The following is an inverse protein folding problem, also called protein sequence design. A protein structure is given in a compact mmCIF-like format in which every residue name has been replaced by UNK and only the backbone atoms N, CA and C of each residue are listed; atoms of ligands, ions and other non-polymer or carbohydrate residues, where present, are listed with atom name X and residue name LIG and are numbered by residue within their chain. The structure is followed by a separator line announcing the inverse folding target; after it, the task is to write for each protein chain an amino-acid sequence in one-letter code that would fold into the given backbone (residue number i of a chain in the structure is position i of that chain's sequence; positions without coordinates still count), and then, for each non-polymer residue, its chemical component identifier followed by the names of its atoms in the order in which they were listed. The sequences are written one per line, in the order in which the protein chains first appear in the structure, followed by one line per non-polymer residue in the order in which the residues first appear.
data_IF_492867692410
#
_entry.id   IF_492867692410
#
_cell.length_a   1.000
_cell.length_b   1.000
_cell.length_c   1.000
_cell.angle_alpha   90.00
_cell.angle_beta   90.00
_cell.angle_gamma   90.00
#
_symmetry.space_group_name_H-M   'P 1'
#
loop_
_entity.id
_entity.type
_entity.pdbx_description
1 polymer ?
#
# COMPACT_ATOMS: atom_id res chain seq x y z
N UNK A 1 -9.32 5.14 -4.62
CA UNK A 1 -8.23 4.35 -5.45
C UNK A 1 -9.58 3.87 -6.63
N UNK A 2 -9.67 4.02 -7.94
CA UNK A 2 -10.24 3.81 -9.21
C UNK A 2 -9.68 2.43 -9.89
N UNK A 3 -10.17 1.49 -9.44
CA UNK A 3 -9.98 0.55 -10.06
C UNK A 3 -10.50 -0.11 -11.50
N UNK A 4 -9.89 -0.17 -12.65
CA UNK A 4 -10.29 -0.99 -13.99
C UNK A 4 -10.15 -2.12 -14.21
N UNK A 5 -11.04 -3.31 -14.21
CA UNK A 5 -11.40 -5.02 -14.17
C UNK A 5 -11.30 -5.06 -15.77
N UNK A 6 -10.24 -5.89 -16.03
CA UNK A 6 -10.86 -6.68 -17.31
C UNK A 6 -10.85 -7.86 -16.84
N UNK A 7 -11.50 -8.83 -17.87
CA UNK A 7 -11.81 -10.17 -17.18
C UNK A 7 -10.88 -10.68 -19.22
N UNK A 8 -10.05 -11.36 -19.17
CA UNK A 8 -9.17 -11.68 -20.17
C UNK A 8 -10.26 -13.12 -21.25
N UNK A 9 -11.25 -13.18 -21.12
CA UNK A 9 -12.45 -13.84 -21.47
C UNK A 9 -13.59 -13.75 -21.78
N UNK A 10 -13.89 -12.28 -21.30
CA UNK A 10 -15.20 -11.95 -21.65
C UNK A 10 -15.10 -10.86 -22.52
N UNK A 11 -15.96 -10.93 -23.78
CA UNK A 11 -15.72 -10.10 -24.71
C UNK A 11 -16.81 -8.57 -24.15
N UNK A 12 -16.09 -7.71 -23.94
CA UNK A 12 -16.87 -6.35 -23.21
C UNK A 12 -17.70 -5.85 -22.28
N UNK A 13 -17.09 -5.67 -21.36
CA UNK A 13 -18.00 -4.64 -19.98
C UNK A 13 -16.61 -4.42 -19.30
N UNK A 14 -16.29 -2.82 -19.42
CA UNK A 14 -15.91 -1.78 -18.52
C UNK A 14 -16.05 -2.06 -17.37
N UNK A 15 -16.05 -2.14 -16.10
CA UNK A 15 -16.39 -2.27 -14.86
C UNK A 15 -15.93 -1.50 -13.59
N UNK A 16 -15.92 -0.25 -13.49
CA UNK A 16 -15.63 0.17 -12.25
C UNK A 16 -15.60 -0.19 -11.26
N UNK A 17 -14.75 -0.81 -10.49
CA UNK A 17 -15.00 -1.20 -9.12
C UNK A 17 -14.66 -0.30 -7.80
N UNK A 18 -15.07 0.44 -7.02
CA UNK A 18 -14.97 0.61 -5.52
C UNK A 18 -14.59 -0.30 -4.87
N UNK A 19 -13.39 -1.23 -4.87
CA UNK A 19 -12.98 -2.24 -3.85
C UNK A 19 -13.08 -1.91 -2.21
N UNK A 20 -14.11 -2.81 -2.04
CA UNK A 20 -14.24 -2.36 -0.30
C UNK A 20 -13.49 -3.51 0.61
N UNK A 21 -13.51 -3.76 1.61
CA UNK A 21 -13.54 -4.81 2.09
C UNK A 21 -13.46 -5.65 2.16
N UNK A 22 -14.72 -6.09 1.83
CA UNK A 22 -15.81 -7.13 2.02
C UNK A 22 -15.59 -8.20 -0.07
N UNK A 23 -15.14 -6.61 -0.46
CA UNK A 23 -15.29 -7.41 -1.88
C UNK A 23 -13.45 -7.76 -2.44
N UNK A 24 -12.31 -7.53 -1.43
CA UNK A 24 -11.19 -8.66 -1.20
C UNK A 24 -11.49 -9.60 -0.77
N UNK A 25 -12.26 -10.06 0.73
CA UNK A 25 -12.94 -11.22 0.85
C UNK A 25 -13.49 -11.94 0.08
N UNK A 26 -14.26 -11.63 -0.45
CA UNK A 26 -15.06 -12.89 -2.14
C UNK A 26 -13.94 -12.74 -3.02
N UNK A 27 -12.99 -11.90 -3.34
CA UNK A 27 -11.91 -12.42 -4.41
C UNK A 27 -10.66 -13.12 -4.36
N UNK A 28 -10.22 -12.73 -2.83
CA UNK A 28 -9.48 -13.78 -2.70
C UNK A 28 -9.55 -15.14 -1.48
N UNK A 29 -10.62 -14.68 -0.61
CA UNK A 29 -10.89 -16.12 -0.01
C UNK A 29 -11.69 -17.03 -0.44
N UNK A 30 -13.23 -16.64 -0.56
CA UNK A 30 -14.27 -17.38 -1.25
C UNK A 30 -13.72 -17.88 -2.58
N UNK A 31 -13.40 -17.16 -2.83
CA UNK A 31 -13.44 -17.58 -4.98
C UNK A 31 -11.79 -17.79 -5.29
N UNK A 32 -10.93 -16.93 -4.58
CA UNK A 32 -9.68 -17.39 -5.21
C UNK A 32 -9.35 -16.56 -7.09
N UNK A 33 -10.02 -15.34 -7.27
CA UNK A 33 -10.40 -14.57 -8.06
C UNK A 33 -9.08 -13.77 -8.81
N UNK A 34 -8.70 -13.27 -7.46
CA UNK A 34 -7.64 -12.13 -7.47
C UNK A 34 -6.13 -12.35 -8.47
N UNK A 35 -6.09 -12.04 -9.95
CA UNK A 35 -5.07 -12.94 -10.19
C UNK A 35 -3.97 -11.97 -10.40
N UNK A 36 -4.01 -10.42 -10.16
CA UNK A 36 -2.61 -9.76 -10.50
C UNK A 36 -3.40 -8.17 -10.03
N UNK A 37 -2.66 -6.98 -9.50
CA UNK A 37 -3.00 -5.92 -9.61
C UNK A 37 -1.52 -5.09 -10.15
N UNK A 38 -2.37 -4.37 -10.98
CA UNK A 38 -1.33 -3.40 -11.81
C UNK A 38 -1.04 -2.02 -11.43
N UNK A 39 0.05 -1.64 -10.63
CA UNK A 39 -0.12 0.24 -9.75
C UNK A 39 0.28 1.08 -11.82
N UNK A 40 -0.96 1.58 -12.21
CA UNK A 40 0.03 2.77 -12.75
C UNK A 40 0.40 4.10 -12.87
N UNK A 41 1.01 5.10 -13.55
CA UNK A 41 1.51 6.19 -12.67
C UNK A 41 0.36 6.88 -12.51
N UNK A 42 0.67 8.68 -12.09
CA UNK A 42 -0.37 9.15 -11.86
C UNK A 42 -0.50 10.14 -13.07
N UNK A 43 -1.28 10.72 -13.69
CA UNK A 43 -1.50 11.65 -14.98
C UNK A 43 -1.78 10.94 -16.15
N UNK A 44 -1.83 9.84 -16.15
CA UNK A 44 -2.29 8.66 -17.63
C UNK A 44 -3.42 8.56 -17.90
N UNK A 45 -4.90 9.11 -17.23
CA UNK A 45 -5.77 9.32 -17.43
C UNK A 45 -6.41 10.66 -17.60
N UNK A 46 -7.20 11.16 -18.74
CA UNK A 46 -7.88 12.45 -18.62
C UNK A 46 -8.49 13.21 -17.45
N UNK A 47 -9.13 12.27 -17.28
CA UNK A 47 -9.91 13.42 -15.49
C UNK A 47 -9.14 12.86 -14.37
N UNK A 48 -8.23 12.31 -14.61
CA UNK A 48 -7.59 11.87 -12.85
C UNK A 48 -6.27 12.26 -12.80
N UNK A 49 -5.67 12.47 -12.06
CA UNK A 49 -4.54 12.90 -11.47
C UNK A 49 -3.53 11.84 -10.61
N UNK A 50 -4.63 10.95 -10.17
CA UNK A 50 -4.55 10.35 -9.09
C UNK A 50 -3.65 8.67 -9.28
N UNK A 51 -2.94 8.26 -8.60
CA UNK A 51 -2.51 7.00 -8.90
C UNK A 51 -3.54 5.71 -9.76
N UNK A 52 -3.86 5.14 -10.54
CA UNK A 52 -4.56 3.77 -10.72
C UNK A 52 -4.16 2.72 -10.87
N UNK A 53 -5.10 1.60 -10.75
CA UNK A 53 -4.68 0.48 -10.82
C UNK A 53 -5.86 -0.37 -11.60
N UNK A 54 -4.99 -1.73 -12.41
CA UNK A 54 -5.89 -2.51 -12.58
C UNK A 54 -5.60 -3.71 -12.48
N UNK A 55 -7.19 -4.46 -12.08
CA UNK A 55 -6.87 -5.62 -11.32
C UNK A 55 -7.32 -6.84 -11.84
N UNK A 56 -6.42 -7.49 -12.59
CA UNK A 56 -6.93 -9.06 -13.27
C UNK A 56 -7.75 -9.53 -12.69
N UNK A 57 -8.99 -10.56 -12.69
CA UNK A 57 -9.63 -11.22 -12.02
C UNK A 57 -10.18 -12.59 -12.95
N UNK A 58 -9.75 -13.42 -12.86
CA UNK A 58 -9.47 -14.88 -13.61
C UNK A 58 -10.33 -16.04 -12.62
N UNK A 59 -11.54 -16.24 -12.96
CA UNK A 59 -11.95 -17.77 -12.89
C UNK A 59 -11.38 -18.60 -12.58
N UNK A 60 -10.73 -18.94 -13.49
CA UNK A 60 -9.98 -20.17 -13.42
C UNK A 60 -8.14 -19.72 -13.66
N UNK A 61 -7.77 -19.26 -12.58
CA UNK A 61 -6.31 -19.48 -12.29
C UNK A 61 -5.81 -20.73 -12.72
N UNK A 62 -4.62 -20.80 -13.82
CA UNK A 62 -3.58 -21.93 -13.73
C UNK A 62 -3.08 -22.24 -12.42
N UNK A 63 -2.96 -23.50 -12.28
CA UNK A 63 -2.28 -24.47 -10.78
C UNK A 63 -1.15 -23.77 -10.42
N UNK A 64 -0.41 -23.18 -11.12
CA UNK A 64 1.09 -22.64 -10.74
C UNK A 64 0.72 -21.23 -10.24
N UNK A 65 -0.54 -20.36 -10.10
CA UNK A 65 -0.76 -18.67 -9.69
C UNK A 65 -2.25 -19.17 -8.76
N UNK A 66 -2.93 -20.38 -8.40
CA UNK A 66 -3.65 -20.65 -7.57
C UNK A 66 -3.32 -20.55 -5.91
N UNK A 67 -4.14 -19.59 -5.28
CA UNK A 67 -3.83 -19.15 -3.52
C UNK A 67 -3.18 -18.13 -3.71
N UNK A 68 -2.77 -17.65 -4.91
CA UNK A 68 -1.47 -16.42 -5.11
C UNK A 68 -1.85 -15.09 -5.94
N UNK A 69 -1.61 -13.78 -5.52
CA UNK A 69 -1.84 -12.47 -6.31
C UNK A 69 -0.13 -11.94 -6.65
N UNK A 70 -0.11 -11.84 -7.58
CA UNK A 70 1.06 -10.67 -7.93
C UNK A 70 0.73 -8.79 -8.22
N UNK A 71 1.33 -9.03 -7.39
CA UNK A 71 1.64 -7.26 -7.42
C UNK A 71 2.54 -6.57 -8.41
N UNK A 72 2.52 -5.89 -9.36
CA UNK A 72 2.87 -5.42 -10.30
C UNK A 72 3.07 -3.85 -10.51
N UNK A 73 4.29 -3.16 -9.57
CA UNK A 73 4.31 -1.72 -9.48
C UNK A 73 5.08 -1.19 -10.94
N UNK A 74 4.37 -0.46 -12.01
CA UNK A 74 4.46 0.31 -13.44
C UNK A 74 4.13 1.65 -12.98
N UNK A 75 4.32 1.97 -11.77
CA UNK A 75 4.23 3.43 -11.54
C UNK A 75 5.36 4.26 -12.49
N UNK A 76 6.72 3.96 -12.74
CA UNK A 76 7.65 4.47 -13.35
C UNK A 76 7.59 3.98 -14.79
N UNK A 77 6.84 3.57 -15.35
CA UNK A 77 6.50 3.08 -17.30
C UNK A 77 6.11 4.55 -17.66
N UNK A 78 5.95 5.22 -17.36
CA UNK A 78 5.40 6.29 -18.64
C UNK A 78 6.43 7.16 -18.79
N UNK A 79 6.37 8.10 -19.94
CA UNK A 79 6.63 9.15 -20.73
C UNK A 79 5.96 10.19 -20.56
N UNK A 80 6.37 11.45 -20.12
CA UNK A 80 5.79 12.74 -20.07
C UNK A 80 5.26 13.43 -21.53
N UNK A 81 4.01 13.77 -21.23
CA UNK A 81 3.57 14.37 -22.61
C UNK A 81 4.44 15.99 -22.89
N UNK A 82 4.52 16.15 -24.19
CA UNK A 82 4.93 17.46 -24.78
C UNK A 82 4.00 18.52 -24.32
N UNK A 83 2.65 17.94 -24.99
CA UNK A 83 1.09 18.85 -24.67
C UNK A 83 0.37 18.11 -23.65
N UNK A 84 -0.35 18.85 -22.65
CA UNK A 84 -0.77 18.23 -21.21
C UNK A 84 -2.47 18.06 -22.34
N UNK A 85 -3.31 16.62 -21.95
CA UNK A 85 -4.55 16.82 -22.19
C UNK A 85 -5.31 16.95 -21.53
N UNK A 86 -6.26 17.72 -20.54
CA UNK A 86 -6.27 17.83 -19.19
C UNK A 86 -5.82 17.27 -18.38
N UNK A 87 -6.02 16.36 -17.27
CA UNK A 87 -5.04 15.88 -16.19
C UNK A 87 -3.96 15.26 -16.80
N UNK A 88 -4.12 14.07 -17.93
CA UNK A 88 -3.27 13.25 -18.51
C UNK A 88 -1.84 14.65 -18.86
N UNK A 89 -0.79 13.93 -18.01
CA UNK A 89 0.58 14.67 -18.06
C UNK A 89 1.72 13.36 -19.27
N UNK A 90 1.39 11.93 -18.88
CA UNK A 90 2.19 10.90 -19.32
C UNK A 90 0.91 9.95 -19.96
N UNK A 91 1.84 9.33 -20.43
CA UNK A 91 1.90 8.21 -21.50
C UNK A 91 2.55 7.44 -21.56
N UNK A 92 1.49 6.10 -21.35
CA UNK A 92 2.15 4.75 -21.62
C UNK A 92 2.78 4.30 -23.13
N UNK A 93 3.76 4.12 -23.09
CA UNK A 93 3.88 3.35 -24.54
C UNK A 93 3.99 2.13 -24.83
N UNK A 94 3.99 1.81 -25.91
CA UNK A 94 3.70 0.50 -26.32
C UNK A 94 5.08 -0.32 -26.07
N UNK A 95 5.87 -0.31 -25.90
CA UNK A 95 7.23 -0.57 -25.32
C UNK A 95 7.13 -0.52 -23.51
N UNK A 96 6.90 0.11 -22.66
CA UNK A 96 6.19 0.35 -21.44
C UNK A 96 5.36 -1.14 -21.34
N UNK A 97 4.03 -0.87 -22.01
CA UNK A 97 3.10 -1.43 -22.19
C UNK A 97 3.60 -3.34 -22.30
N UNK A 98 4.41 -4.06 -23.33
CA UNK A 98 5.33 -4.94 -23.20
C UNK A 98 5.82 -5.37 -22.11
N UNK A 99 6.88 -4.42 -21.68
CA UNK A 99 7.34 -4.48 -20.26
C UNK A 99 6.61 -5.23 -19.24
N UNK A 100 5.07 -4.40 -18.87
CA UNK A 100 4.18 -5.00 -18.44
C UNK A 100 3.54 -6.19 -17.92
N UNK A 101 3.33 -6.26 -19.46
CA UNK A 101 2.78 -7.72 -20.07
C UNK A 101 3.64 -8.68 -19.62
N UNK A 102 4.98 -8.78 -19.82
CA UNK A 102 6.08 -9.63 -19.84
C UNK A 102 5.83 -10.19 -18.02
N UNK A 103 6.20 -8.86 -17.71
CA UNK A 103 6.36 -9.20 -15.72
C UNK A 103 4.93 -9.82 -15.25
N UNK A 104 3.68 -9.71 -16.05
CA UNK A 104 2.30 -10.00 -15.26
C UNK A 104 2.56 -11.46 -15.82
N UNK A 105 3.30 -11.79 -17.21
CA UNK A 105 3.19 -13.57 -17.81
C UNK A 105 4.07 -14.17 -17.67
N UNK A 106 5.63 -13.31 -16.62
CA UNK A 106 6.21 -14.97 -16.22
C UNK A 106 6.15 -14.87 -15.04
N UNK A 107 5.27 -14.18 -14.21
CA UNK A 107 4.64 -15.14 -12.77
C UNK A 107 5.81 -15.38 -12.00
N UNK A 108 6.54 -13.83 -11.87
CA UNK A 108 7.82 -14.19 -10.92
C UNK A 108 8.40 -12.78 -10.03
N UNK A 109 8.57 -12.92 -8.96
CA UNK A 109 9.58 -12.11 -8.10
C UNK A 109 10.62 -11.26 -8.73
N UNK A 110 10.44 -10.39 -9.83
CA UNK A 110 11.75 -9.94 -10.37
C UNK A 110 11.67 -7.80 -10.70
N UNK A 111 12.62 -7.63 -11.48
CA UNK A 111 12.42 -6.33 -11.74
C UNK A 111 12.71 -6.04 -13.08
N UNK A 112 11.83 -5.81 -13.84
CA UNK A 112 12.41 -5.70 -15.12
C UNK A 112 12.53 -3.95 -15.68
N UNK A 113 13.75 -3.93 -16.64
CA UNK A 113 13.96 -2.75 -16.85
C UNK A 113 13.81 -2.35 -18.65
N UNK A 114 13.48 -0.95 -19.07
CA UNK A 114 13.68 -0.32 -19.98
C UNK A 114 13.30 0.98 -20.14
N UNK A 115 14.55 1.32 -21.06
CA UNK A 115 15.17 2.95 -21.41
C UNK A 115 14.81 3.74 -20.04
N UNK A 116 15.55 2.87 -18.92
CA UNK A 116 15.88 3.48 -17.82
C UNK A 116 15.00 3.89 -16.55
N UNK A 117 13.86 3.09 -16.99
CA UNK A 117 12.61 2.56 -16.09
C UNK A 117 12.03 1.33 -15.87
N UNK A 118 11.89 1.33 -14.39
CA UNK A 118 11.50 -0.01 -13.60
C UNK A 118 10.07 -0.02 -13.97
N UNK A 119 9.81 -1.47 -13.97
CA UNK A 119 8.39 -2.31 -13.31
C UNK A 119 8.90 -2.91 -12.09
N UNK A 120 8.44 -3.47 -11.09
CA UNK A 120 8.87 -4.62 -10.02
C UNK A 120 7.08 -5.66 -9.87
N UNK A 121 7.67 -6.97 -9.91
CA UNK A 121 6.83 -8.04 -9.67
C UNK A 121 7.23 -8.57 -8.14
N UNK A 122 5.96 -8.66 -7.41
CA UNK A 122 5.88 -9.74 -6.32
C UNK A 122 5.09 -10.23 -6.36
N UNK A 123 5.07 -11.90 -5.86
CA UNK A 123 4.07 -12.76 -5.58
C UNK A 123 3.95 -12.54 -4.36
N UNK A 124 2.56 -13.35 -3.77
CA UNK A 124 2.23 -12.92 -2.35
C UNK A 124 1.20 -13.99 -2.40
N UNK A 125 0.62 -15.05 -1.42
CA UNK A 125 -0.38 -15.49 -0.93
C UNK A 125 -1.13 -14.42 -0.60
N UNK A 126 -2.63 -15.45 -0.85
CA UNK A 126 -3.60 -14.78 -0.34
C UNK A 126 -3.84 -14.47 0.93
N UNK A 127 -3.43 -15.62 1.68
CA UNK A 127 -3.24 -15.08 3.39
C UNK A 127 -2.36 -14.22 3.77
N UNK A 128 -1.48 -13.38 3.27
CA UNK A 128 -0.22 -12.09 3.20
C UNK A 128 -1.18 -11.24 3.21
N UNK A 129 -2.11 -11.31 2.96
CA UNK A 129 -2.94 -10.07 3.16
C UNK A 129 -4.40 -9.78 3.71
N UNK A 130 -4.15 -10.93 4.97
CA UNK A 130 -5.51 -11.09 5.94
C UNK A 130 -4.59 -10.65 6.94
N UNK A 131 -5.71 -10.42 7.95
CA UNK A 131 -5.38 -9.62 9.29
C UNK A 131 -7.05 -10.00 9.88
N UNK A 132 -7.01 -10.70 11.21
CA UNK A 132 -7.46 -10.68 12.40
C UNK A 132 -7.64 -8.91 13.28
N UNK A 133 -8.88 -7.89 12.68
CA UNK A 133 -8.95 -6.72 13.58
C UNK A 133 -9.71 -7.26 15.01
N UNK A 134 -9.05 -6.91 15.96
CA UNK A 134 -8.72 -7.41 17.26
C UNK A 134 -9.55 -6.04 18.43
N UNK A 135 -9.96 -6.27 18.62
CA UNK A 135 -10.72 -4.96 19.98
C UNK A 135 -9.83 -5.00 21.28
N UNK A 136 -9.32 -4.02 21.39
CA UNK A 136 -8.49 -3.62 23.17
C UNK A 136 -9.16 -2.81 23.62
N UNK A 137 -9.50 -3.60 24.56
CA UNK A 137 -10.33 -3.03 25.67
C UNK A 137 -9.37 -2.60 27.17
N UNK A 138 -9.69 -1.22 27.90
CA UNK A 138 -8.92 -0.91 28.69
C UNK A 138 -10.02 -0.64 30.07
N UNK A 139 -9.73 -0.67 31.38
CA UNK A 139 -10.22 -0.99 32.28
C UNK A 139 -10.73 0.41 32.60
N UNK A 140 -11.92 1.02 33.46
CA UNK A 140 -12.22 2.51 33.81
C UNK A 140 -11.82 2.70 34.81
N UNK A 141 -11.30 3.38 35.36
CA UNK A 141 -10.80 4.36 36.83
C UNK A 141 -11.92 5.65 36.99
N UNK A 142 -12.31 5.93 38.19
CA UNK A 142 -12.87 6.82 38.50
C UNK A 142 -12.12 7.33 39.65
N UNK A 143 -11.93 8.64 39.90
CA UNK A 143 -10.84 8.91 40.92
C UNK A 143 -9.76 8.38 41.39
N UNK A 144 -8.87 7.48 40.51
CA UNK A 144 -7.92 6.74 40.53
C UNK A 144 -8.36 5.01 41.12
N UNK A 145 -9.61 4.92 41.37
CA UNK A 145 -10.40 3.38 41.87
C UNK A 145 -10.90 2.91 40.70
N UNK A 146 -10.68 1.80 40.34
CA UNK A 146 -11.01 0.54 39.04
C UNK A 146 -12.82 0.24 39.26
N UNK A 147 -12.75 0.76 38.69
CA UNK A 147 -14.71 0.14 38.28
C UNK A 147 -14.94 -1.14 37.87
N UNK A 148 -15.66 -1.55 38.63
CA UNK A 148 -16.15 -3.07 38.56
C UNK A 148 -17.48 -3.40 38.51
N UNK A 149 -17.80 -4.21 37.94
CA UNK A 149 -19.12 -4.39 37.88
C UNK A 149 -19.46 -6.04 37.82
N UNK A 150 -21.01 -6.02 38.63
CA UNK A 150 -20.98 -8.11 38.75
C UNK A 150 -20.69 -8.55 40.36
N UNK A 151 -20.89 -9.55 40.30
CA UNK A 151 -20.43 -10.70 41.59
C UNK A 151 -18.94 -11.08 41.50
N UNK A 152 -18.55 -10.85 39.83
CA UNK A 152 -16.96 -11.54 39.63
C UNK A 152 -15.99 -10.22 39.77
N UNK A 153 -16.49 -9.06 40.05
CA UNK A 153 -15.56 -7.60 40.10
C UNK A 153 -15.23 -7.40 38.74
N UNK A 154 -15.97 -7.93 37.76
CA UNK A 154 -15.16 -7.71 36.29
C UNK A 154 -14.53 -6.42 35.90
N UNK A 155 -13.95 -5.77 35.42
CA UNK A 155 -13.35 -4.21 35.10
C UNK A 155 -14.98 -3.72 34.03
N UNK A 156 -15.20 -2.55 34.26
CA UNK A 156 -15.87 -2.26 33.46
C UNK A 156 -14.97 -1.38 32.50
N UNK A 157 -15.58 -1.36 30.90
CA UNK A 157 -15.00 -0.90 29.60
C UNK A 157 -14.64 0.35 29.91
N UNK A 158 -13.63 1.13 29.99
CA UNK A 158 -13.29 2.71 29.06
C UNK A 158 -13.63 2.70 27.67
N UNK A 159 -14.93 2.95 27.26
CA UNK A 159 -14.81 3.17 25.72
C UNK A 159 -14.16 4.27 25.30
N UNK A 160 -13.55 5.05 26.46
CA UNK A 160 -12.89 6.05 24.81
C UNK A 160 -11.65 5.58 25.22
N UNK A 161 -11.11 4.78 25.56
CA UNK A 161 -9.44 4.12 25.33
C UNK A 161 -9.84 3.08 24.63
N UNK A 162 -11.23 2.35 24.26
CA UNK A 162 -11.12 1.41 22.93
C UNK A 162 -9.97 1.92 21.80
N UNK A 163 -9.38 0.47 21.15
CA UNK A 163 -8.62 0.65 20.40
C UNK A 163 -8.54 -0.72 19.35
N UNK A 164 -8.30 -0.73 18.53
CA UNK A 164 -8.23 -2.33 16.84
C UNK A 164 -6.81 -1.96 16.69
N UNK A 165 -6.34 -2.88 17.03
CA UNK A 165 -4.90 -3.34 16.39
C UNK A 165 -5.44 -4.62 14.88
N UNK A 166 -4.57 -5.00 13.88
CA UNK A 166 -5.09 -5.98 12.73
C UNK A 166 -3.55 -6.54 12.67
N UNK A 167 -3.96 -7.81 13.67
CA UNK A 167 -3.10 -8.74 13.44
C UNK A 167 -2.80 -9.61 12.22
N UNK A 168 -1.58 -10.04 11.57
CA UNK A 168 -1.38 -10.57 10.42
C UNK A 168 -2.50 -12.04 10.36
N UNK A 169 -2.73 -12.83 9.77
CA UNK A 169 -3.48 -13.83 9.90
C UNK A 169 -2.37 -14.81 9.77
N UNK A 170 -1.28 -14.85 9.47
CA UNK A 170 0.11 -15.73 9.71
C UNK A 170 0.71 -16.45 11.61
N UNK A 171 0.36 -14.92 11.99
CA UNK A 171 0.62 -14.24 13.17
C UNK A 171 -0.49 -14.69 14.37
N UNK A 172 -0.20 -15.42 15.84
CA UNK A 172 -1.10 -15.86 16.60
C UNK A 172 -1.58 -14.51 17.24
N UNK A 173 -2.63 -14.49 17.81
CA UNK A 173 -3.15 -13.34 18.45
C UNK A 173 -2.40 -13.27 19.71
N UNK A 174 -2.62 -14.00 20.27
CA UNK A 174 -2.26 -13.81 21.99
C UNK A 174 -0.89 -13.57 22.05
N UNK A 175 0.07 -14.24 20.73
CA UNK A 175 1.46 -13.90 20.72
C UNK A 175 1.83 -12.22 20.60
N UNK A 176 1.05 -11.36 19.74
CA UNK A 176 0.96 -10.45 18.69
C UNK A 176 0.40 -9.49 20.09
N UNK A 177 -0.27 -9.37 21.10
CA UNK A 177 -0.99 -9.17 22.23
C UNK A 177 0.46 -9.09 23.11
N UNK A 178 0.78 -9.57 23.49
CA UNK A 178 1.67 -9.68 24.59
C UNK A 178 3.07 -8.92 23.92
N UNK A 179 3.84 -9.08 22.71
CA UNK A 179 4.70 -8.67 22.40
C UNK A 179 4.36 -7.45 21.88
N UNK A 180 3.19 -6.44 21.57
CA UNK A 180 2.81 -5.04 20.99
C UNK A 180 2.07 -4.63 21.58
N UNK A 181 1.07 -4.54 22.58
CA UNK A 181 -0.16 -3.93 23.49
C UNK A 181 0.44 -4.10 24.52
N UNK A 182 0.66 -4.92 25.55
CA UNK A 182 1.26 -5.43 26.78
C UNK A 182 2.41 -4.28 27.40
N UNK A 183 3.16 -4.36 26.74
CA UNK A 183 4.08 -3.47 27.09
C UNK A 183 3.84 -1.76 27.19
N UNK A 184 3.34 -1.36 26.28
CA UNK A 184 2.14 -0.01 25.93
C UNK A 184 1.13 0.48 27.30
N UNK A 185 0.11 -0.87 27.92
CA UNK A 185 -1.08 -0.66 27.73
C UNK A 185 -1.37 -2.09 28.90
N UNK A 186 -0.42 -2.63 30.00
CA UNK A 186 -0.17 -4.03 30.99
C UNK A 186 -1.99 -4.21 31.38
N UNK A 187 -2.47 -3.38 31.45
CA UNK A 187 -3.88 -3.54 32.07
C UNK A 187 -5.41 -3.88 30.56
N UNK A 188 -4.69 -3.64 30.05
CA UNK A 188 -5.43 -4.10 28.47
C UNK A 188 -5.79 -5.71 28.38
N UNK A 189 -7.18 -5.94 27.60
CA UNK A 189 -7.60 -7.12 27.18
C UNK A 189 -8.12 -6.98 26.00
N UNK A 190 -7.82 -8.51 25.24
CA UNK A 190 -8.93 -8.62 24.09
C UNK A 190 -10.35 -8.66 24.18
N UNK A 191 -11.09 -8.20 23.41
CA UNK A 191 -12.63 -8.59 23.37
C UNK A 191 -12.36 -9.54 21.99
N UNK A 192 -12.35 -10.81 22.05
CA UNK A 192 -12.01 -12.11 21.54
C UNK A 192 -13.53 -12.35 20.27
N UNK A 193 -14.63 -11.72 21.49
CA UNK A 193 -16.28 -11.59 20.47
C UNK A 193 -16.68 -11.14 19.49
N UNK A 194 -15.78 -10.03 19.27
CA UNK A 194 -15.36 -8.79 18.63
C UNK A 194 -14.24 -8.34 17.37
N UNK A 195 -13.19 -10.03 17.50
CA UNK A 195 -12.72 -10.07 16.61
C UNK A 195 -12.87 -10.49 14.61
N UNK A 196 -12.75 -9.74 13.88
CA UNK A 196 -13.08 -9.59 12.72
C UNK A 196 -12.16 -9.89 11.59
N UNK A 197 -12.11 -10.81 11.01
CA UNK A 197 -11.21 -11.24 9.71
C UNK A 197 -11.92 -10.05 8.67
N UNK A 198 -10.50 -9.89 8.08
CA UNK A 198 -10.43 -9.05 6.79
C UNK A 198 -9.36 -9.09 6.45
N UNK A 199 -9.06 -8.19 4.73
CA UNK A 199 -8.05 -8.23 3.91
C UNK A 199 -8.04 -7.04 3.79
N UNK A 200 -6.74 -6.90 3.48
CA UNK A 200 -5.80 -5.22 2.39
C UNK A 200 -4.66 -5.17 1.68
N UNK A 201 -4.63 -4.77 1.06
CA UNK A 201 -3.98 -4.94 0.40
C UNK A 201 -3.07 -3.13 0.39
N UNK A 202 -1.87 -3.39 1.03
CA UNK A 202 -1.18 -1.51 1.27
C UNK A 202 -0.28 -2.13 -0.02
N UNK A 203 -0.57 -1.46 -1.42
CA UNK A 203 0.49 -1.52 -2.37
C UNK A 203 2.09 -1.11 -2.28
N UNK A 204 1.54 -0.01 -1.67
CA UNK A 204 2.94 1.32 -1.43
C UNK A 204 3.34 0.60 -0.52
N UNK A 205 3.51 -0.38 0.86
CA UNK A 205 4.00 -0.58 1.71
C UNK A 205 5.00 -1.84 1.22
N UNK A 206 4.32 -2.55 0.33
CA UNK A 206 5.10 -3.54 -0.56
C UNK A 206 6.37 -3.33 -1.29
N UNK A 207 6.20 -1.63 -1.92
CA UNK A 207 7.35 -1.77 -3.11
C UNK A 207 7.92 -0.23 -2.74
N UNK A 208 7.73 0.06 -1.34
CA UNK A 208 8.56 1.79 -0.58
C UNK A 208 9.66 1.14 -0.15
N UNK A 209 10.74 1.63 -1.26
CA UNK A 209 12.02 1.59 -0.40
C UNK A 209 12.64 2.66 -0.14
N UNK A 210 13.10 2.29 1.08
CA UNK A 210 13.56 3.48 2.21
C UNK A 210 14.81 4.13 1.63
N UNK A 211 14.97 5.42 1.08
CA UNK A 211 15.67 6.11 0.42
C UNK A 211 16.63 7.21 1.86
N UNK A 212 17.46 7.12 2.63
CA UNK A 212 17.83 7.79 3.87
C UNK A 212 18.26 9.39 2.89
N UNK A 213 17.80 10.30 3.72
CA UNK A 213 17.90 11.74 3.66
C UNK A 213 19.31 11.75 3.44
N UNK A 214 19.73 12.65 2.83
CA UNK A 214 20.77 13.31 2.80
C UNK A 214 21.35 13.91 4.11
N UNK A 215 22.76 13.50 4.08
CA UNK A 215 23.27 14.23 5.77
C UNK A 215 22.87 15.95 5.60
N UNK A 216 22.73 16.22 6.89
CA UNK A 216 23.27 17.94 7.21
C UNK A 216 24.22 17.90 6.54
N UNK A 217 25.52 17.64 6.76
CA UNK A 217 26.60 17.58 6.15
C UNK A 217 27.00 17.70 4.71
N UNK A 218 26.04 16.85 3.76
CA UNK A 218 26.26 17.22 2.90
C UNK A 218 25.50 18.21 2.27
N UNK A 219 24.41 18.52 2.91
CA UNK A 219 23.24 19.47 2.65
C UNK A 219 24.30 21.19 2.60
N UNK A 220 25.04 21.30 3.75
CA UNK A 220 25.59 22.67 4.17
C UNK A 220 26.84 22.65 3.12
N UNK A 221 27.65 21.29 2.85
CA UNK A 221 28.60 21.30 1.65
C UNK A 221 28.00 21.97 0.53
N UNK A 222 26.62 21.95 -0.19
CA UNK A 222 26.19 21.83 -1.38
C UNK A 222 25.53 23.39 -0.64
N UNK A 223 25.18 23.75 -0.25
CA UNK A 223 24.96 25.40 0.42
C UNK A 223 25.67 26.26 0.17
N UNK A 224 27.26 25.77 0.51
CA UNK A 224 28.40 26.82 0.52
C UNK A 224 28.79 27.15 -0.93
N UNK A 225 29.15 25.51 -1.45
CA UNK A 225 29.30 25.60 -2.95
C UNK A 225 28.32 26.97 -3.67
N UNK A 226 27.11 26.46 -3.61
CA UNK A 226 25.90 27.42 -4.39
C UNK A 226 26.37 28.95 -3.68
N UNK A 227 26.46 29.51 -2.58
CA UNK A 227 26.75 30.35 -2.03
C UNK A 227 27.80 31.32 -2.44
N UNK A 228 29.09 30.39 -2.91
CA UNK A 228 30.18 31.11 -3.51
C UNK A 228 29.66 31.07 -5.32
N UNK A 229 29.62 30.44 -5.91
CA UNK A 229 28.91 30.79 -7.15
C UNK A 229 27.81 32.14 -7.32
N UNK A 230 26.92 31.97 -6.44
CA UNK A 230 26.06 33.56 -6.07
C UNK A 230 27.17 34.58 -6.36
N UNK A 231 27.66 34.84 -5.31
CA UNK A 231 28.70 35.54 -5.12
C UNK A 231 29.52 35.86 -5.97
N UNK A 232 30.55 34.61 -6.50
CA UNK A 232 31.18 35.12 -8.13
C UNK A 232 30.41 35.27 -8.85
N UNK A 233 28.93 34.85 -9.16
CA UNK A 233 28.02 35.54 -10.30
C UNK A 233 27.97 36.97 -10.20
N UNK A 234 27.69 37.55 -8.88
CA UNK A 234 27.21 39.20 -8.45
C UNK A 234 28.48 39.78 -8.46
N UNK A 235 29.69 39.83 -8.08
CA UNK A 235 30.95 40.17 -8.61
C UNK A 235 30.81 40.24 -9.95
N UNK A 236 30.25 39.40 -10.82
CA UNK A 236 30.98 39.21 -11.96
C UNK A 236 30.29 40.59 -12.57
N UNK A 237 28.85 40.15 -12.55
CA UNK A 237 27.80 41.21 -13.05
C UNK A 237 27.72 42.60 -12.11
N UNK A 238 28.47 42.59 -10.95
CA UNK A 238 27.90 44.75 -10.72
C UNK A 238 29.83 44.88 -10.37
N UNK A 239 31.21 44.18 -10.77
CA UNK A 239 32.37 44.77 -10.57
C UNK A 239 32.63 44.63 -8.91
N UNK A 240 33.79 44.72 -8.89
CA UNK A 240 34.59 45.23 -7.45
C UNK A 240 33.74 46.65 -7.53
N UNK A 241 33.24 47.07 -6.04
CA UNK A 241 32.92 48.18 -5.67
C UNK A 241 33.93 49.01 -4.69
#
# INVERSE_FOLDING_TARGET
MLFIGYDLKLKSERMLFFINQNTYDYLLTENDWLDAIVQLSTDVFYNTGITTYICLISKNKPTHRQGKVQLIDASKMVVARRKNLGSKRNDITDADREVIVKAYGEFANATYESDGKVCESKIFNNEDFGFNRIQIESPLYENGVLVTKGKKNEPVVDASKRDFENVPLVEDIDIYFEREVKPYNAEAWIDKSKTKVGYEIPFTRYFYKYEAPESSEEIEKRLSVLEADIMASLTKLFGEA
#
